data_IF_337922479743
#
_entry.id   IF_337922479743
#
_cell.length_a   1.000
_cell.length_b   1.000
_cell.length_c   1.000
_cell.angle_alpha   90.00
_cell.angle_beta   90.00
_cell.angle_gamma   90.00
#
_symmetry.space_group_name_H-M   'P 1'
#
loop_
_entity.id
_entity.type
_entity.pdbx_description
1 polymer ?
#
# COMPACT_ATOMS: atom_id res chain seq x y z
N UNK A 1 13.06 -15.85 10.00
CA UNK A 1 12.25 -14.39 9.72
C UNK A 1 13.21 -14.34 8.80
N UNK A 2 12.83 -13.26 7.69
CA UNK A 2 12.92 -12.79 6.34
C UNK A 2 12.52 -11.74 6.22
N UNK A 3 12.96 -10.06 6.05
CA UNK A 3 12.09 -8.92 5.76
C UNK A 3 12.55 -7.97 6.53
N UNK A 4 11.58 -6.82 7.08
CA UNK A 4 11.68 -6.05 7.91
C UNK A 4 10.60 -6.16 9.16
N UNK A 5 11.70 -5.95 10.46
CA UNK A 5 10.64 -6.43 11.42
C UNK A 5 11.21 -5.61 12.67
N UNK A 6 10.31 -5.54 13.72
CA UNK A 6 10.66 -4.77 15.25
C UNK A 6 10.51 -6.20 16.57
N UNK A 7 11.74 -5.68 16.74
CA UNK A 7 12.20 -7.07 17.63
C UNK A 7 12.29 -6.36 19.19
N UNK A 8 11.56 -6.47 19.98
CA UNK A 8 11.65 -6.00 21.38
C UNK A 8 12.47 -7.09 22.56
N UNK A 9 13.68 -7.11 23.01
CA UNK A 9 14.21 -7.56 24.24
C UNK A 9 13.47 -7.50 25.25
N UNK A 10 13.57 -9.02 26.31
CA UNK A 10 13.28 -9.12 27.36
C UNK A 10 13.84 -8.19 28.14
N UNK A 11 15.13 -7.44 27.87
CA UNK A 11 15.85 -6.41 28.67
C UNK A 11 15.62 -5.01 28.50
N UNK A 12 14.68 -5.16 27.83
CA UNK A 12 14.51 -3.74 27.03
C UNK A 12 14.89 -3.12 26.29
N UNK A 13 15.74 -3.65 25.63
CA UNK A 13 16.28 -3.24 24.27
C UNK A 13 15.19 -3.32 22.70
N UNK A 14 15.44 -2.69 21.96
CA UNK A 14 14.60 -2.97 21.15
C UNK A 14 15.58 -2.78 19.51
N UNK A 15 15.21 -3.52 18.52
CA UNK A 15 15.40 -3.55 17.49
C UNK A 15 14.63 -3.76 16.24
N UNK A 16 15.01 -2.24 15.36
CA UNK A 16 14.10 -2.47 14.31
C UNK A 16 14.88 -2.15 12.93
N UNK A 17 14.40 -2.89 12.25
CA UNK A 17 15.50 -3.35 10.62
C UNK A 17 15.55 -4.33 9.74
N UNK A 18 15.97 -4.86 9.07
CA UNK A 18 15.91 -5.98 7.83
C UNK A 18 16.74 -7.24 8.56
N UNK A 19 16.28 -8.27 8.52
CA UNK A 19 16.23 -9.38 8.69
C UNK A 19 16.67 -10.44 7.98
N UNK A 20 17.60 -11.66 7.78
CA UNK A 20 17.81 -12.39 6.98
C UNK A 20 17.85 -13.64 8.03
N UNK A 21 17.53 -15.08 8.09
CA UNK A 21 17.01 -15.98 8.58
C UNK A 21 17.48 -16.09 10.32
N UNK A 22 16.24 -15.04 10.60
CA UNK A 22 16.35 -14.66 11.89
C UNK A 22 17.53 -13.94 12.50
N UNK A 23 18.64 -13.24 11.75
CA UNK A 23 19.23 -12.13 12.15
C UNK A 23 19.10 -11.18 11.59
N UNK A 24 19.53 -10.08 12.37
CA UNK A 24 19.97 -9.03 11.99
C UNK A 24 20.74 -8.76 10.69
N UNK A 25 20.48 -8.20 9.75
CA UNK A 25 20.86 -7.57 8.05
C UNK A 25 20.41 -6.87 7.23
N UNK A 26 21.54 -6.01 7.10
CA UNK A 26 21.03 -4.62 6.32
C UNK A 26 20.89 -3.58 7.10
N UNK A 27 20.08 -2.66 6.44
CA UNK A 27 19.97 -0.99 7.33
C UNK A 27 18.79 -1.87 8.91
N UNK A 28 19.75 -1.06 9.95
CA UNK A 28 18.34 -1.24 11.01
C UNK A 28 18.80 -0.41 12.14
N UNK A 29 18.33 -0.16 13.00
CA UNK A 29 18.49 0.51 14.11
C UNK A 29 18.28 0.03 15.82
N UNK A 30 19.40 0.25 16.66
CA UNK A 30 18.73 -0.43 17.72
C UNK A 30 18.96 0.03 18.80
N UNK A 31 17.63 0.21 19.67
CA UNK A 31 17.99 1.32 20.59
C UNK A 31 17.79 0.21 22.27
N UNK A 32 18.88 0.93 22.97
CA UNK A 32 19.16 0.41 24.33
C UNK A 32 18.00 1.21 25.25
N UNK A 33 17.51 0.40 26.61
CA UNK A 33 17.00 0.64 27.36
C UNK A 33 17.30 1.64 27.78
N UNK A 34 17.99 2.85 27.80
CA UNK A 34 18.15 3.72 28.34
C UNK A 34 18.06 5.04 27.52
N UNK A 35 17.68 4.36 26.13
CA UNK A 35 17.11 5.28 25.00
C UNK A 35 18.60 5.86 23.91
N UNK A 36 19.60 5.58 24.32
CA UNK A 36 20.42 5.73 23.23
C UNK A 36 20.48 4.86 22.15
N UNK A 37 20.22 5.00 20.80
CA UNK A 37 20.24 4.45 19.55
C UNK A 37 21.91 4.40 18.91
N UNK A 38 21.53 3.26 18.35
CA UNK A 38 22.42 2.97 17.46
C UNK A 38 22.17 2.11 15.72
N UNK A 39 22.81 3.13 14.77
CA UNK A 39 22.16 2.78 13.41
C UNK A 39 23.42 2.52 12.60
N UNK A 40 22.62 1.61 11.90
CA UNK A 40 23.73 1.58 10.71
C UNK A 40 23.13 -0.20 9.48
N UNK A 41 24.36 -0.49 9.10
CA UNK A 41 24.15 -1.98 8.62
C UNK A 41 24.90 -2.42 8.89
N UNK A 42 23.96 -3.84 9.46
CA UNK A 42 23.82 -5.13 10.21
C UNK A 42 24.39 -6.33 9.08
N UNK A 43 25.50 -6.70 9.75
CA UNK A 43 25.36 -7.87 8.88
C UNK A 43 25.84 -9.89 10.07
N UNK A 44 25.08 -10.58 9.59
CA UNK A 44 25.29 -11.61 10.54
C UNK A 44 24.25 -11.25 11.94
N UNK A 45 23.81 -10.46 12.06
CA UNK A 45 23.53 -10.08 13.63
C UNK A 45 24.44 -9.17 14.44
N UNK A 46 25.82 -8.50 13.86
CA UNK A 46 26.67 -7.87 13.93
C UNK A 46 25.90 -5.99 13.18
N UNK A 47 26.47 -4.92 14.17
CA UNK A 47 26.78 -3.57 13.35
C UNK A 47 27.77 -3.94 12.54
N UNK A 48 28.46 -4.22 11.48
CA UNK A 48 29.26 -4.06 10.36
C UNK A 48 29.67 -2.40 10.10
N UNK A 49 28.78 -1.87 9.96
CA UNK A 49 28.75 -0.29 9.78
C UNK A 49 27.79 1.02 10.45
N UNK A 50 28.42 1.56 11.33
CA UNK A 50 28.05 2.12 12.14
C UNK A 50 27.47 3.97 11.50
N UNK A 51 26.04 3.88 11.38
CA UNK A 51 25.90 5.62 10.96
C UNK A 51 25.84 6.67 11.65
N UNK A 52 26.63 7.35 10.83
CA UNK A 52 27.34 8.76 11.63
C UNK A 52 26.76 10.04 11.51
N UNK A 53 26.10 10.46 12.42
CA UNK A 53 25.42 11.90 12.53
C UNK A 53 25.97 12.72 11.20
N UNK A 54 27.09 12.84 11.68
CA UNK A 54 27.98 14.06 11.04
C UNK A 54 29.20 13.48 10.39
N UNK A 55 29.23 13.31 9.24
CA UNK A 55 29.99 12.81 8.41
C UNK A 55 30.06 14.02 6.71
N UNK A 56 30.86 14.22 6.48
CA UNK A 56 31.02 15.08 5.34
C UNK A 56 30.43 13.94 4.45
N UNK A 57 29.49 15.40 3.47
CA UNK A 57 28.72 14.64 2.53
C UNK A 57 29.11 14.23 1.60
N UNK A 58 30.97 13.43 1.09
CA UNK A 58 31.45 13.06 -0.03
C UNK A 58 31.82 12.10 0.04
N UNK A 59 31.73 11.12 1.20
CA UNK A 59 32.00 9.75 1.46
C UNK A 59 31.02 9.11 0.67
N UNK A 60 31.55 8.11 0.03
CA UNK A 60 30.77 7.16 -1.02
C UNK A 60 30.26 6.06 -0.13
N UNK A 61 31.05 5.63 0.77
CA UNK A 61 30.57 4.88 1.48
C UNK A 61 29.77 4.90 3.08
N UNK A 62 30.07 6.16 3.50
CA UNK A 62 29.79 6.09 5.09
C UNK A 62 27.72 6.20 4.53
N UNK A 63 27.46 5.75 5.49
CA UNK A 63 26.04 5.33 5.34
C UNK A 63 25.61 5.99 6.78
N UNK A 64 24.58 7.39 6.29
CA UNK A 64 23.96 8.48 6.77
C UNK A 64 23.26 8.29 7.84
N UNK A 65 23.04 8.47 9.04
CA UNK A 65 21.47 8.13 10.35
C UNK A 65 20.32 8.65 9.22
N UNK A 66 20.22 9.57 9.01
CA UNK A 66 18.96 9.81 7.79
C UNK A 66 18.98 8.99 7.02
N UNK A 67 19.53 8.02 6.03
CA UNK A 67 18.98 7.00 5.43
C UNK A 67 18.64 5.75 5.70
N UNK A 68 19.26 5.12 6.94
CA UNK A 68 18.83 4.26 7.81
C UNK A 68 17.11 4.96 8.63
N UNK A 69 17.37 5.98 8.99
CA UNK A 69 15.88 6.50 9.79
C UNK A 69 15.02 6.46 8.26
N UNK A 70 14.89 6.82 7.40
CA UNK A 70 14.03 6.80 5.80
C UNK A 70 13.95 5.11 5.55
N UNK A 71 14.15 4.68 5.36
CA UNK A 71 14.37 2.83 5.69
C UNK A 71 13.47 2.47 6.45
N UNK A 72 13.73 2.93 7.98
CA UNK A 72 12.92 2.03 8.77
C UNK A 72 12.02 3.02 8.67
N UNK A 73 11.53 4.08 8.38
CA UNK A 73 10.09 4.64 8.49
C UNK A 73 9.24 4.40 7.49
N UNK A 74 10.06 4.40 5.93
CA UNK A 74 9.30 3.81 4.55
C UNK A 74 8.29 1.82 5.00
N UNK A 75 9.18 1.09 5.63
CA UNK A 75 9.13 -0.22 5.65
C UNK A 75 8.22 -0.11 7.29
N UNK A 76 8.12 0.92 8.56
CA UNK A 76 6.67 0.57 9.23
C UNK A 76 5.73 1.24 8.08
N UNK A 77 5.58 2.19 7.21
CA UNK A 77 4.40 2.48 6.86
C UNK A 77 4.08 1.62 5.52
N UNK A 78 5.28 1.18 4.78
CA UNK A 78 4.54 -0.46 4.48
C UNK A 78 3.86 -1.43 5.35
N UNK A 79 4.01 -1.95 6.28
CA UNK A 79 3.75 -2.32 7.21
C UNK A 79 2.21 -2.24 7.96
N UNK A 80 2.29 -1.01 8.27
CA UNK A 80 0.97 -0.18 8.54
C UNK A 80 -0.57 -0.37 7.59
N UNK A 81 0.32 0.37 6.17
CA UNK A 81 -0.39 -0.13 4.82
C UNK A 81 -1.01 -1.41 4.53
N UNK A 82 0.50 -2.34 4.83
CA UNK A 82 -0.38 -3.85 5.05
C UNK A 82 -1.43 -4.15 5.98
N UNK A 83 -1.22 -3.55 7.13
CA UNK A 83 -2.20 -4.07 8.78
C UNK A 83 -3.56 -3.14 7.74
N UNK A 84 -3.68 -2.15 7.47
CA UNK A 84 -4.74 -1.28 7.08
C UNK A 84 -5.27 -1.68 5.34
N UNK A 85 -4.85 -2.43 5.02
CA UNK A 85 -5.34 -2.71 3.87
C UNK A 85 -6.61 -3.76 4.30
N UNK A 86 -7.91 -3.88 4.36
CA UNK A 86 -8.98 -3.98 4.22
C UNK A 86 -8.48 -5.61 3.86
N UNK A 87 -8.19 -6.48 5.11
CA UNK A 87 -7.99 -7.72 4.82
C UNK A 87 -9.83 -8.37 4.78
N UNK A 88 -9.48 -9.16 3.17
CA UNK A 88 -11.19 -9.71 2.88
C UNK A 88 -12.04 -9.12 2.26
N UNK A 89 -12.39 -7.40 2.95
CA UNK A 89 -13.09 -6.40 2.37
C UNK A 89 -13.01 -6.06 0.83
N UNK A 90 -12.21 -5.92 0.38
CA UNK A 90 -12.35 -5.32 -0.83
C UNK A 90 -12.62 -6.70 -2.31
N UNK A 91 -12.48 -7.57 -1.88
CA UNK A 91 -12.90 -8.88 -2.60
C UNK A 91 -14.31 -8.94 -2.21
N UNK A 92 -15.04 -9.12 -1.37
CA UNK A 92 -16.76 -8.62 -0.99
C UNK A 92 -17.25 -7.64 -1.73
N UNK A 93 -16.45 -6.28 -0.95
CA UNK A 93 -17.22 -5.46 -1.49
C UNK A 93 -17.41 -5.20 -3.27
N UNK A 94 -16.74 -5.77 -4.12
CA UNK A 94 -16.46 -5.63 -5.50
C UNK A 94 -17.04 -6.43 -5.60
N UNK A 95 -17.67 -7.95 -5.02
CA UNK A 95 -18.79 -8.68 -5.65
C UNK A 95 -19.83 -8.27 -5.22
N UNK A 96 -20.02 -7.67 -4.28
CA UNK A 96 -21.23 -6.88 -3.89
C UNK A 96 -21.65 -5.97 -4.85
N UNK A 97 -20.72 -4.86 -5.30
CA UNK A 97 -21.19 -3.98 -5.89
C UNK A 97 -21.12 -4.34 -7.32
N UNK A 98 -20.63 -5.68 -7.91
CA UNK A 98 -20.59 -6.03 -9.13
C UNK A 98 -22.31 -6.71 -9.04
N UNK A 99 -22.23 -7.20 -8.20
CA UNK A 99 -24.05 -8.34 -7.95
C UNK A 99 -25.44 -7.23 -8.20
N UNK A 100 -25.01 -5.82 -7.42
CA UNK A 100 -25.63 -4.73 -7.35
C UNK A 100 -25.81 -3.89 -8.52
N UNK A 101 -24.76 -3.92 -9.20
CA UNK A 101 -24.79 -3.68 -10.67
C UNK A 101 -25.51 -4.03 -11.82
N UNK A 102 -25.45 -5.68 -11.85
CA UNK A 102 -26.19 -6.50 -12.73
C UNK A 102 -27.35 -6.65 -12.07
N UNK A 103 -28.17 -6.73 -10.68
CA UNK A 103 -29.48 -6.30 -10.78
C UNK A 103 -30.13 -5.09 -11.36
N UNK A 104 -29.41 -3.77 -10.93
CA UNK A 104 -29.87 -2.70 -11.15
C UNK A 104 -29.93 -2.68 -12.86
N UNK A 105 -29.37 -3.10 -13.49
CA UNK A 105 -29.14 -3.47 -15.21
C UNK A 105 -30.18 -4.31 -15.49
N UNK A 106 -30.60 -5.27 -15.20
CA UNK A 106 -31.44 -6.31 -15.03
C UNK A 106 -32.85 -5.55 -15.11
N UNK A 107 -32.64 -5.29 -13.97
CA UNK A 107 -34.24 -4.08 -13.58
C UNK A 107 -34.60 -3.10 -14.26
N UNK A 108 -33.65 -2.10 -14.66
CA UNK A 108 -33.77 -1.13 -15.49
C UNK A 108 -34.02 -1.78 -17.25
N UNK A 109 -33.59 -2.97 -18.01
CA UNK A 109 -33.50 -3.84 -19.01
C UNK A 109 -35.24 -4.18 -19.52
N UNK A 110 -35.43 -4.86 -18.26
CA UNK A 110 -36.95 -5.33 -18.18
C UNK A 110 -38.02 -4.65 -18.15
N UNK A 111 -37.77 -3.17 -17.44
CA UNK A 111 -38.44 -1.58 -17.71
C UNK A 111 -38.59 -1.35 -18.45
N UNK A 112 -37.41 -1.43 -19.75
CA UNK A 112 -36.98 -0.55 -20.93
C UNK A 112 -38.07 -1.46 -21.73
N UNK A 113 -38.11 -2.77 -21.65
CA UNK A 113 -38.76 -3.91 -22.24
C UNK A 113 -39.71 -4.03 -22.22
N UNK A 114 -40.57 -3.34 -21.07
CA UNK A 114 -42.31 -3.55 -20.90
C UNK A 114 -42.44 -1.91 -21.55
N UNK A 115 -41.59 -1.02 -21.46
CA UNK A 115 -42.30 0.22 -21.95
C UNK A 115 -41.74 0.15 -23.52
N UNK A 116 -40.82 -0.26 -24.08
CA UNK A 116 -41.00 -1.20 -25.66
C UNK A 116 -42.06 -1.47 -25.98
N UNK A 117 -42.87 -2.38 -25.38
CA UNK A 117 -44.00 -2.87 -25.97
C UNK A 117 -45.27 -2.35 -25.54
N UNK A 118 -45.18 -1.36 -24.79
CA UNK A 118 -46.55 -0.89 -24.48
C UNK A 118 -46.52 0.65 -24.78
N UNK A 119 -45.22 1.12 -25.55
CA UNK A 119 -45.06 2.67 -26.77
C UNK A 119 -43.83 1.95 -27.51
N UNK A 120 -44.45 1.22 -28.49
CA UNK A 120 -43.46 1.13 -29.89
C UNK A 120 -43.24 2.25 -30.30
N UNK A 121 -42.41 2.93 -30.52
CA UNK A 121 -41.80 4.55 -31.38
C UNK A 121 -43.13 4.36 -32.47
N UNK A 122 -43.95 5.64 -32.66
CA UNK A 122 -44.30 6.32 -33.88
C UNK A 122 -42.84 6.86 -34.62
N UNK A 123 -41.59 6.41 -34.90
CA UNK A 123 -40.54 7.06 -35.53
C UNK A 123 -40.14 7.20 -36.80
N UNK A 124 -41.27 6.39 -37.91
CA UNK A 124 -41.02 6.09 -38.98
C UNK A 124 -42.54 7.66 -39.67
N UNK A 125 -42.93 8.56 -39.44
CA UNK A 125 -42.88 9.42 -40.24
C UNK A 125 -42.86 10.97 -39.82
N UNK A 126 -41.87 11.61 -40.27
CA UNK A 126 -41.76 12.99 -40.61
C UNK A 126 -41.44 12.97 -42.24
N UNK A 127 -42.75 13.74 -42.92
CA UNK A 127 -42.25 13.92 -44.29
C UNK A 127 -41.29 14.80 -44.56
N UNK A 128 -40.01 14.81 -45.29
CA UNK A 128 -39.35 16.12 -46.24
C UNK A 128 -40.22 16.89 -46.57
N UNK A 129 -39.72 18.34 -45.85
CA UNK A 129 -40.42 19.36 -47.03
C UNK A 129 -39.44 20.12 -46.78
N UNK A 130 -38.58 20.04 -47.65
CA UNK A 130 -38.03 21.29 -48.27
C UNK A 130 -38.82 22.45 -49.10
N UNK A 131 -38.60 23.26 -48.55
CA UNK A 131 -39.26 24.42 -49.29
C UNK A 131 -38.02 25.36 -49.41
N UNK A 132 -37.51 25.59 -50.80
CA UNK A 132 -36.50 26.63 -51.46
C UNK A 132 -36.86 27.89 -51.79
N UNK A 133 -36.75 28.67 -51.54
CA UNK A 133 -37.20 30.25 -52.14
C UNK A 133 -38.26 30.92 -51.57
#
# INVERSE_FOLDING_TARGET
MHGFGVYKFGNGHLYEGAWHEGRRQGLGMYTFRNGETQSGYWQNGFLAVASKENGNPGSSSAISHVKVLNAVQEAQRAAEKAYNVPKVEIRVNKAVAAANRAANAARVASVKAVQKRMYPNNDDDLPSLSVQR
#
